data_IF_754154034529
#
_entry.id   IF_754154034529
#
_cell.length_a   1.000
_cell.length_b   1.000
_cell.length_c   1.000
_cell.angle_alpha   90.00
_cell.angle_beta   90.00
_cell.angle_gamma   90.00
#
_symmetry.space_group_name_H-M   'P 1'
#
loop_
_entity.id
_entity.type
_entity.pdbx_description
1 polymer ?
#
# COMPACT_ATOMS: atom_id res chain seq x y z
N UNK A 1 -34.90 -76.93 47.97
CA UNK A 1 -35.23 -78.05 47.19
C UNK A 1 -36.24 -77.56 46.36
N UNK A 2 -36.27 -77.92 45.09
CA UNK A 2 -35.18 -78.17 43.61
C UNK A 2 -35.70 -78.43 42.57
N UNK A 3 -34.96 -78.13 41.46
CA UNK A 3 -35.86 -77.20 40.33
C UNK A 3 -34.98 -77.65 39.23
N UNK A 4 -35.01 -78.16 37.99
CA UNK A 4 -33.89 -78.10 36.98
C UNK A 4 -34.91 -78.95 35.93
N UNK A 5 -34.10 -78.59 34.55
CA UNK A 5 -33.07 -78.70 34.16
C UNK A 5 -32.40 -77.63 32.65
N UNK A 6 -31.26 -76.80 32.54
CA UNK A 6 -31.12 -77.70 30.76
C UNK A 6 -31.40 -76.33 29.60
N UNK A 7 -30.51 -75.73 29.04
CA UNK A 7 -30.09 -75.95 27.56
C UNK A 7 -28.71 -75.44 27.41
N UNK A 8 -28.42 -75.50 26.25
CA UNK A 8 -26.60 -75.05 26.07
C UNK A 8 -26.70 -74.57 25.08
N UNK A 9 -25.39 -74.40 24.57
CA UNK A 9 -25.10 -73.76 23.20
C UNK A 9 -23.28 -73.05 23.17
N UNK A 10 -22.91 -73.15 21.77
CA UNK A 10 -21.15 -73.79 22.11
C UNK A 10 -20.76 -72.49 21.05
N UNK A 11 -19.13 -72.42 21.20
CA UNK A 11 -18.25 -71.55 19.91
C UNK A 11 -17.33 -72.19 20.37
N UNK A 12 -16.06 -71.75 19.49
CA UNK A 12 -16.53 -70.69 17.49
C UNK A 12 -16.33 -71.64 16.55
N UNK A 13 -15.44 -71.35 15.44
CA UNK A 13 -13.90 -71.00 15.63
C UNK A 13 -13.84 -69.55 14.11
N UNK A 14 -12.76 -69.58 13.71
CA UNK A 14 -12.21 -69.02 12.17
C UNK A 14 -11.58 -70.00 11.54
N UNK A 15 -11.82 -69.98 10.23
CA UNK A 15 -10.81 -68.90 9.40
C UNK A 15 -10.50 -69.04 7.66
N UNK A 16 -10.21 -68.02 7.12
CA UNK A 16 -9.87 -67.75 5.83
C UNK A 16 -10.50 -68.58 4.65
N UNK A 17 -10.44 -68.02 3.67
CA UNK A 17 -10.40 -68.39 2.17
C UNK A 17 -10.57 -66.51 1.96
N UNK A 18 -9.37 -66.47 0.57
CA UNK A 18 -8.36 -65.52 -0.06
C UNK A 18 -8.96 -65.26 -1.26
N UNK A 19 -10.54 -64.36 -1.74
CA UNK A 19 -10.65 -64.81 -2.81
C UNK A 19 -9.99 -63.04 -3.54
N UNK A 20 -9.45 -62.72 -4.58
CA UNK A 20 -8.63 -61.43 -5.02
C UNK A 20 -10.13 -60.67 -5.74
N UNK A 21 -11.05 -59.38 -4.95
CA UNK A 21 -11.96 -58.64 -5.29
C UNK A 21 -11.64 -57.52 -5.78
N UNK A 22 -11.32 -57.61 -7.03
CA UNK A 22 -10.64 -56.27 -7.63
C UNK A 22 -11.75 -54.94 -7.36
N UNK A 23 -10.97 -54.11 -6.18
CA UNK A 23 -11.77 -52.40 -6.18
C UNK A 23 -11.65 -51.39 -7.67
N UNK A 24 -12.23 -51.67 -8.31
CA UNK A 24 -12.27 -50.90 -9.09
C UNK A 24 -13.27 -49.91 -8.56
N UNK A 25 -12.45 -48.58 -7.73
CA UNK A 25 -13.22 -48.01 -6.77
C UNK A 25 -12.77 -46.28 -8.23
N UNK A 26 -13.98 -46.80 -9.34
CA UNK A 26 -14.57 -45.47 -9.47
C UNK A 26 -14.87 -44.41 -8.42
N UNK A 27 -14.04 -43.32 -8.28
CA UNK A 27 -14.37 -42.49 -7.30
C UNK A 27 -15.71 -42.23 -7.40
N UNK A 28 -16.31 -42.36 -6.24
CA UNK A 28 -18.01 -41.70 -5.81
C UNK A 28 -17.34 -39.97 -5.67
N UNK A 29 -17.68 -39.20 -6.65
CA UNK A 29 -17.65 -37.74 -6.59
C UNK A 29 -18.22 -37.67 -5.69
N UNK A 30 -17.47 -37.08 -4.81
CA UNK A 30 -17.93 -36.57 -3.47
C UNK A 30 -19.41 -35.56 -3.30
N UNK A 31 -19.95 -36.13 -2.83
CA UNK A 31 -21.63 -35.57 -3.01
C UNK A 31 -21.35 -34.53 -2.03
N UNK A 32 -21.58 -33.35 -2.83
CA UNK A 32 -21.61 -32.03 -2.53
C UNK A 32 -23.13 -32.06 -1.20
N UNK A 33 -22.80 -32.24 -0.09
CA UNK A 33 -24.00 -32.78 1.10
C UNK A 33 -24.75 -31.65 0.92
N UNK A 34 -25.79 -32.44 0.95
CA UNK A 34 -27.03 -31.02 0.45
C UNK A 34 -27.24 -30.65 1.72
N UNK A 35 -27.44 -29.02 1.64
CA UNK A 35 -27.53 -27.97 2.50
C UNK A 35 -29.28 -27.61 2.48
N UNK A 36 -29.88 -28.99 3.43
CA UNK A 36 -31.37 -28.82 3.34
C UNK A 36 -32.06 -27.63 3.95
N UNK A 37 -31.24 -26.77 4.84
CA UNK A 37 -31.18 -26.04 5.79
C UNK A 37 -31.97 -24.80 4.51
N UNK A 38 -32.54 -23.80 5.28
CA UNK A 38 -33.40 -22.51 4.26
C UNK A 38 -31.96 -21.49 4.63
N UNK A 39 -31.57 -20.82 3.16
CA UNK A 39 -30.84 -20.33 2.71
C UNK A 39 -31.23 -18.81 2.82
N UNK A 40 -30.77 -18.40 3.95
CA UNK A 40 -31.03 -16.69 4.22
C UNK A 40 -29.70 -16.09 3.70
N UNK A 41 -29.58 -14.90 3.81
CA UNK A 41 -28.73 -13.70 3.38
C UNK A 41 -28.27 -12.91 4.72
N UNK A 42 -29.37 -12.33 5.11
CA UNK A 42 -29.19 -11.67 6.24
C UNK A 42 -29.55 -12.30 7.71
N UNK A 43 -28.83 -12.67 8.37
CA UNK A 43 -28.67 -13.08 9.93
C UNK A 43 -29.93 -12.29 10.75
N UNK A 44 -29.90 -10.86 10.51
CA UNK A 44 -30.63 -9.96 11.48
C UNK A 44 -32.07 -10.18 10.98
N UNK A 45 -32.21 -10.03 9.48
CA UNK A 45 -33.57 -10.10 8.82
C UNK A 45 -34.37 -11.72 9.84
N UNK A 46 -33.71 -12.35 10.18
CA UNK A 46 -34.07 -14.07 11.03
C UNK A 46 -34.22 -13.81 12.06
N UNK A 47 -33.64 -12.85 12.99
CA UNK A 47 -33.12 -12.47 14.24
C UNK A 47 -34.85 -11.91 14.63
N UNK A 48 -35.25 -10.30 13.11
CA UNK A 48 -36.42 -9.98 13.47
C UNK A 48 -37.49 -10.54 13.05
N UNK A 49 -37.27 -11.37 12.60
CA UNK A 49 -38.82 -12.19 12.56
C UNK A 49 -38.55 -13.23 13.45
N UNK A 50 -37.34 -13.74 14.12
CA UNK A 50 -38.22 -14.48 15.03
C UNK A 50 -38.29 -13.37 16.28
N UNK A 51 -37.95 -12.38 16.63
CA UNK A 51 -38.27 -11.65 17.80
C UNK A 51 -40.14 -11.19 17.58
N UNK A 52 -40.64 -11.18 16.50
CA UNK A 52 -42.22 -10.60 15.82
C UNK A 52 -42.96 -12.15 16.14
N UNK A 53 -42.22 -13.43 15.81
CA UNK A 53 -42.65 -14.82 16.26
C UNK A 53 -42.44 -14.83 17.94
N UNK A 54 -41.81 -14.89 18.63
CA UNK A 54 -41.82 -14.96 19.90
C UNK A 54 -42.70 -14.63 20.75
N UNK A 55 -43.94 -13.50 20.43
CA UNK A 55 -45.17 -13.45 20.95
C UNK A 55 -46.15 -14.75 21.30
N UNK A 56 -46.25 -15.34 19.89
CA UNK A 56 -47.19 -16.28 19.88
C UNK A 56 -46.65 -17.28 20.84
N UNK A 57 -45.09 -17.59 20.99
CA UNK A 57 -44.77 -18.81 21.56
C UNK A 57 -45.27 -18.41 23.29
N UNK A 58 -44.87 -16.79 23.53
CA UNK A 58 -45.17 -15.93 25.22
C UNK A 58 -46.74 -16.00 25.21
N UNK A 59 -47.96 -16.50 24.35
CA UNK A 59 -49.51 -16.63 24.17
C UNK A 59 -49.57 -18.07 24.66
N UNK A 60 -48.53 -19.00 24.54
CA UNK A 60 -48.53 -20.40 24.80
C UNK A 60 -49.27 -20.38 26.55
N UNK A 61 -48.48 -19.73 27.39
CA UNK A 61 -48.34 -19.38 28.30
C UNK A 61 -49.61 -18.88 29.11
N UNK A 62 -50.50 -18.36 28.01
CA UNK A 62 -51.81 -18.31 29.22
C UNK A 62 -52.85 -19.60 29.49
N UNK A 63 -52.43 -20.46 29.07
CA UNK A 63 -52.87 -21.76 29.14
C UNK A 63 -51.77 -22.89 30.10
N UNK A 64 -50.90 -22.08 30.53
CA UNK A 64 -49.98 -23.13 31.67
C UNK A 64 -50.51 -22.52 32.94
N UNK A 65 -50.23 -23.40 33.92
CA UNK A 65 -50.49 -23.30 35.76
C UNK A 65 -49.67 -22.20 35.50
N UNK A 66 -49.06 -21.56 36.93
CA UNK A 66 -48.50 -20.12 37.13
C UNK A 66 -46.96 -21.05 37.34
N UNK A 67 -47.10 -22.19 38.27
CA UNK A 67 -46.08 -22.76 38.80
C UNK A 67 -45.12 -22.94 38.02
N UNK A 68 -45.50 -23.52 36.53
CA UNK A 68 -44.59 -23.80 35.51
C UNK A 68 -44.21 -22.79 34.47
N UNK A 69 -45.34 -21.72 34.42
CA UNK A 69 -45.21 -21.38 33.15
C UNK A 69 -43.97 -20.66 32.51
N UNK A 70 -43.03 -20.26 33.64
CA UNK A 70 -41.88 -19.44 33.25
C UNK A 70 -40.56 -20.17 32.99
N UNK A 71 -40.55 -21.45 33.13
CA UNK A 71 -39.42 -22.40 33.25
C UNK A 71 -40.02 -23.12 31.96
N UNK A 72 -40.89 -23.28 31.53
CA UNK A 72 -41.76 -24.12 30.23
C UNK A 72 -41.97 -23.13 29.38
N UNK A 73 -41.94 -21.43 29.33
CA UNK A 73 -42.38 -20.70 28.11
C UNK A 73 -40.52 -20.51 27.95
N UNK A 74 -39.56 -20.25 29.27
CA UNK A 74 -38.16 -20.05 28.69
C UNK A 74 -37.81 -21.71 27.71
N UNK A 75 -37.79 -22.76 28.14
CA UNK A 75 -37.99 -24.04 27.41
C UNK A 75 -38.19 -23.88 25.87
N UNK A 76 -39.48 -23.92 26.02
CA UNK A 76 -40.18 -23.45 24.63
C UNK A 76 -39.49 -22.62 23.98
N UNK A 77 -39.24 -21.57 24.03
CA UNK A 77 -38.33 -20.04 23.47
C UNK A 77 -37.20 -20.21 23.04
N UNK A 78 -36.41 -21.14 23.93
CA UNK A 78 -35.24 -21.66 23.50
C UNK A 78 -34.96 -22.35 22.91
N UNK A 79 -35.92 -23.43 22.25
CA UNK A 79 -36.38 -24.64 22.10
C UNK A 79 -36.87 -24.53 20.51
N UNK A 80 -38.07 -23.41 20.57
CA UNK A 80 -38.17 -22.59 19.13
C UNK A 80 -36.97 -21.96 18.52
N UNK A 81 -36.26 -21.25 19.13
CA UNK A 81 -35.16 -20.55 18.59
C UNK A 81 -34.52 -21.18 18.09
N UNK A 82 -34.01 -22.28 18.74
CA UNK A 82 -32.10 -23.31 18.51
C UNK A 82 -32.76 -23.76 16.99
N UNK A 83 -34.28 -24.50 17.42
CA UNK A 83 -34.40 -25.23 16.15
C UNK A 83 -34.52 -24.35 15.06
N UNK A 84 -35.24 -23.41 14.88
CA UNK A 84 -34.91 -22.22 13.38
C UNK A 84 -33.90 -21.73 13.09
N UNK A 85 -32.83 -21.16 14.12
CA UNK A 85 -30.81 -21.30 13.99
C UNK A 85 -30.12 -22.49 13.24
N UNK A 86 -30.90 -23.92 13.57
CA UNK A 86 -29.84 -25.26 13.26
C UNK A 86 -30.56 -25.09 12.19
N UNK A 87 -31.72 -25.50 11.63
CA UNK A 87 -31.94 -25.43 10.31
C UNK A 87 -32.28 -24.34 9.13
N UNK A 88 -31.63 -23.05 9.43
CA UNK A 88 -31.42 -21.64 8.89
C UNK A 88 -29.64 -21.73 8.40
N UNK A 89 -29.44 -21.33 7.13
CA UNK A 89 -28.17 -21.08 7.04
C UNK A 89 -27.80 -19.73 5.86
N UNK A 90 -27.03 -19.21 6.99
CA UNK A 90 -26.74 -17.56 6.26
C UNK A 90 -25.46 -17.49 5.09
N UNK A 91 -25.74 -16.87 3.82
CA UNK A 91 -24.94 -17.40 2.70
C UNK A 91 -24.19 -18.53 2.79
N UNK A 92 -25.13 -19.88 3.15
CA UNK A 92 -24.33 -21.11 3.08
C UNK A 92 -23.26 -21.65 4.59
N UNK A 93 -23.00 -20.84 5.46
CA UNK A 93 -22.43 -20.43 6.63
C UNK A 93 -23.86 -21.31 7.66
N UNK A 94 -23.06 -21.58 8.89
CA UNK A 94 -23.91 -22.34 9.90
C UNK A 94 -24.51 -20.87 10.94
N UNK A 95 -25.11 -21.13 11.50
CA UNK A 95 -25.82 -19.83 12.27
C UNK A 95 -24.84 -18.79 12.82
N UNK A 96 -24.18 -19.99 14.15
CA UNK A 96 -23.43 -19.51 14.65
C UNK A 96 -21.80 -19.15 14.19
N UNK A 97 -21.39 -19.97 12.29
CA UNK A 97 -20.18 -19.46 11.51
C UNK A 97 -20.71 -17.50 11.45
N UNK A 98 -21.81 -17.47 10.71
CA UNK A 98 -22.02 -16.42 10.41
C UNK A 98 -22.27 -15.25 11.07
N UNK A 99 -21.26 -14.64 10.64
CA UNK A 99 -20.94 -13.10 11.57
C UNK A 99 -21.36 -11.61 11.36
N UNK A 100 -21.76 -11.70 13.12
CA UNK A 100 -22.62 -10.33 13.25
C UNK A 100 -22.07 -9.19 12.65
N UNK A 101 -23.50 -8.28 12.40
CA UNK A 101 -22.83 -7.05 11.71
C UNK A 101 -22.06 -5.70 12.15
N UNK A 102 -21.53 -6.19 13.16
CA UNK A 102 -20.69 -5.04 14.43
C UNK A 102 -19.66 -5.72 13.71
N UNK A 103 -18.82 -6.73 13.44
CA UNK A 103 -17.35 -7.06 12.82
C UNK A 103 -17.17 -6.16 11.72
N UNK A 104 -18.23 -6.10 11.03
CA UNK A 104 -17.84 -5.67 9.64
C UNK A 104 -17.94 -3.89 9.61
N UNK A 105 -18.51 -3.70 10.16
CA UNK A 105 -18.26 -1.85 11.01
C UNK A 105 -16.81 -1.92 11.30
N UNK A 106 -16.52 -2.56 12.30
CA UNK A 106 -14.90 -2.25 12.50
C UNK A 106 -14.08 -2.94 11.31
N UNK A 107 -14.07 -3.58 10.29
CA UNK A 107 -13.50 -3.64 9.50
C UNK A 107 -13.70 -2.67 8.36
N UNK A 108 -14.27 -1.99 8.51
CA UNK A 108 -14.82 -1.17 7.21
C UNK A 108 -13.65 0.28 7.50
N UNK A 109 -14.35 0.63 9.05
CA UNK A 109 -13.28 1.71 9.58
C UNK A 109 -11.61 1.71 9.57
N UNK A 110 -11.14 0.35 9.97
CA UNK A 110 -9.93 -0.10 10.01
C UNK A 110 -9.35 0.01 8.57
N UNK A 111 -10.17 -0.30 7.16
CA UNK A 111 -9.72 0.18 6.12
C UNK A 111 -9.97 1.33 5.51
N UNK A 112 -10.59 2.19 6.13
CA UNK A 112 -11.27 3.67 5.77
C UNK A 112 -9.92 4.43 6.35
N UNK A 113 -9.22 3.94 7.71
CA UNK A 113 -7.85 4.64 7.95
C UNK A 113 -6.87 3.73 7.21
N UNK A 114 -6.70 3.05 6.81
CA UNK A 114 -5.76 2.07 5.78
C UNK A 114 -5.77 2.86 4.88
N UNK A 115 -6.66 3.27 4.33
CA UNK A 115 -6.83 3.76 2.97
C UNK A 115 -6.37 5.50 2.98
N UNK A 116 -6.76 6.27 4.04
CA UNK A 116 -6.13 7.71 4.20
C UNK A 116 -4.88 7.68 4.36
N UNK A 117 -3.80 6.27 5.31
CA UNK A 117 -2.79 6.63 5.50
C UNK A 117 -2.15 6.39 3.81
N UNK A 118 -2.74 5.20 3.27
CA UNK A 118 -1.82 5.19 1.59
C UNK A 118 -2.23 6.33 0.88
N UNK A 119 -3.07 6.73 1.06
CA UNK A 119 -3.27 7.72 0.11
C UNK A 119 -2.43 9.42 0.55
N UNK A 120 -2.60 9.44 1.91
CA UNK A 120 -1.45 10.67 2.27
C UNK A 120 -0.21 10.71 1.73
N UNK A 121 0.31 9.10 2.35
CA UNK A 121 1.79 8.36 1.47
C UNK A 121 2.26 9.06 0.33
N UNK A 122 1.16 8.33 -0.65
CA UNK A 122 0.93 8.94 -2.13
C UNK A 122 1.02 10.07 -2.41
N UNK A 123 0.08 10.98 -1.85
CA UNK A 123 0.38 12.27 -1.78
C UNK A 123 1.23 13.04 -1.35
N UNK A 124 2.07 12.64 -0.79
CA UNK A 124 3.66 13.45 -0.15
C UNK A 124 4.61 12.93 -1.31
N UNK A 125 4.63 11.57 -1.39
CA UNK A 125 5.68 11.05 -2.52
C UNK A 125 5.38 11.76 -3.76
N UNK A 126 3.65 12.10 -4.15
CA UNK A 126 4.07 13.02 -5.80
C UNK A 126 4.24 14.33 -5.35
N UNK A 127 4.56 14.73 -4.24
CA UNK A 127 4.16 16.16 -3.85
C UNK A 127 6.61 16.37 -4.07
N UNK A 128 7.09 15.31 -3.49
CA UNK A 128 8.69 15.26 -3.77
C UNK A 128 9.21 14.92 -4.74
N UNK A 129 8.82 13.83 -5.79
CA UNK A 129 9.18 13.33 -6.78
C UNK A 129 10.07 15.08 -7.83
N UNK A 130 8.91 15.50 -8.18
CA UNK A 130 9.66 16.49 -8.77
C UNK A 130 10.87 17.07 -8.54
N UNK A 131 11.21 17.77 -7.37
CA UNK A 131 12.23 18.08 -7.03
C UNK A 131 13.33 17.10 -6.51
N UNK A 132 13.19 15.38 -6.73
CA UNK A 132 14.40 14.32 -6.68
C UNK A 132 14.83 14.48 -8.26
N UNK A 133 13.65 15.00 -9.21
CA UNK A 133 13.89 14.51 -10.87
C UNK A 133 15.21 16.28 -11.03
N UNK A 134 14.33 16.88 -10.45
CA UNK A 134 15.37 18.53 -10.94
C UNK A 134 16.81 18.31 -9.99
N UNK A 135 16.97 17.60 -8.99
CA UNK A 135 17.81 17.23 -8.57
C UNK A 135 19.09 16.48 -9.06
N UNK A 136 18.13 15.27 -9.68
CA UNK A 136 19.25 14.25 -11.09
C UNK A 136 19.40 15.03 -12.14
N UNK A 137 18.84 16.23 -12.60
CA UNK A 137 18.95 16.75 -13.63
C UNK A 137 20.59 17.78 -13.29
N UNK A 138 20.10 17.87 -12.29
CA UNK A 138 21.41 19.00 -12.14
C UNK A 138 22.75 18.72 -11.64
N UNK A 139 22.46 17.16 -10.92
CA UNK A 139 23.59 15.95 -11.35
C UNK A 139 24.37 15.50 -12.66
N UNK A 140 23.16 15.24 -13.38
CA UNK A 140 23.54 15.42 -14.45
C UNK A 140 24.04 16.55 -15.43
N UNK A 141 23.70 17.80 -15.42
CA UNK A 141 24.42 18.93 -15.68
C UNK A 141 25.94 18.97 -15.16
N UNK A 142 26.25 18.29 -13.69
CA UNK A 142 27.72 18.93 -13.62
C UNK A 142 28.43 17.54 -14.19
N UNK A 143 27.85 16.50 -14.06
CA UNK A 143 29.10 15.47 -15.38
C UNK A 143 29.27 15.77 -16.51
N UNK A 144 28.49 16.18 -17.09
CA UNK A 144 28.71 16.80 -18.39
C UNK A 144 29.60 17.76 -18.99
N UNK A 145 29.49 18.30 -17.41
CA UNK A 145 30.48 19.61 -17.65
C UNK A 145 31.93 19.39 -17.00
N UNK A 146 32.28 18.39 -16.57
CA UNK A 146 33.35 17.49 -15.83
C UNK A 146 34.65 17.61 -17.25
N UNK A 147 34.42 17.27 -18.53
CA UNK A 147 35.49 17.12 -19.31
C UNK A 147 35.66 18.72 -19.20
N UNK A 148 34.80 19.60 -19.83
CA UNK A 148 35.18 21.33 -19.77
C UNK A 148 35.51 21.76 -18.46
N UNK A 149 35.18 21.77 -17.41
CA UNK A 149 35.92 22.15 -16.17
C UNK A 149 37.56 21.23 -16.15
N UNK A 150 37.87 20.58 -16.61
CA UNK A 150 39.00 19.50 -16.41
C UNK A 150 39.77 20.10 -17.62
N UNK A 151 39.77 20.77 -18.59
CA UNK A 151 39.99 20.93 -19.94
C UNK A 151 40.42 22.89 -19.53
N UNK A 152 39.45 23.26 -18.77
CA UNK A 152 39.65 24.49 -17.88
C UNK A 152 40.89 24.87 -16.88
N UNK A 153 41.05 23.82 -16.03
CA UNK A 153 41.95 23.72 -15.26
C UNK A 153 43.39 23.40 -16.09
N UNK A 154 43.48 22.48 -17.19
CA UNK A 154 44.81 22.67 -18.02
C UNK A 154 45.22 23.72 -18.29
N UNK A 155 44.17 24.14 -19.04
CA UNK A 155 44.13 25.65 -20.05
C UNK A 155 44.90 26.83 -18.95
N UNK A 156 44.30 26.74 -17.32
CA UNK A 156 44.87 27.69 -16.07
C UNK A 156 46.20 27.17 -15.92
N UNK A 157 46.55 25.88 -15.41
CA UNK A 157 48.02 25.56 -15.65
C UNK A 157 49.11 25.75 -16.65
N UNK A 158 48.57 25.34 -17.55
CA UNK A 158 49.68 25.88 -18.74
C UNK A 158 49.78 27.06 -18.85
N UNK A 159 48.83 27.97 -19.25
CA UNK A 159 48.93 28.93 -19.57
C UNK A 159 49.17 30.29 -18.37
N UNK A 160 49.30 29.97 -16.93
CA UNK A 160 49.25 30.85 -15.34
C UNK A 160 50.68 30.24 -14.91
N UNK A 161 51.50 29.20 -15.98
CA UNK A 161 53.08 28.78 -15.60
C UNK A 161 53.93 30.54 -15.41
N UNK A 162 53.22 31.31 -15.83
CA UNK A 162 53.88 32.79 -16.24
C UNK A 162 54.42 33.24 -14.76
N UNK A 163 55.37 32.60 -14.17
CA UNK A 163 56.70 33.45 -12.97
C UNK A 163 56.26 33.64 -11.53
N UNK A 164 56.39 32.13 -11.13
CA UNK A 164 56.81 32.31 -9.73
C UNK A 164 58.02 33.28 -9.40
N UNK A 165 58.14 34.53 -9.65
CA UNK A 165 59.48 35.42 -9.23
C UNK A 165 59.54 34.74 -7.32
N UNK A 166 60.14 34.89 -6.46
CA UNK A 166 60.44 35.28 -5.09
C UNK A 166 60.19 36.47 -4.55
N UNK A 167 59.63 36.94 -3.79
CA UNK A 167 58.97 37.93 -2.77
C UNK A 167 59.28 39.06 -3.47
N UNK A 168 57.82 39.27 -3.16
CA UNK A 168 57.36 40.55 -3.48
C UNK A 168 55.86 40.01 -2.26
N UNK A 169 55.63 40.74 -1.72
CA UNK A 169 54.74 40.78 -0.53
C UNK A 169 53.47 40.81 -1.49
N UNK A 170 52.16 39.71 -0.93
CA UNK A 170 51.01 39.67 -1.26
C UNK A 170 50.25 40.98 -1.00
N UNK A 171 49.95 41.82 -1.95
CA UNK A 171 48.81 42.85 -1.12
C UNK A 171 47.40 42.51 -1.40
N UNK A 172 46.44 41.76 -1.09
CA UNK A 172 45.21 41.34 -0.87
C UNK A 172 44.22 42.16 -1.81
N UNK A 173 44.54 41.87 -2.61
CA UNK A 173 43.45 42.11 -3.95
C UNK A 173 42.67 41.18 -4.16
N UNK A 174 41.62 40.47 -3.21
CA UNK A 174 40.44 39.69 -2.77
C UNK A 174 38.97 40.90 -3.47
N UNK A 175 39.22 41.29 -4.48
CA UNK A 175 38.29 41.64 -5.41
C UNK A 175 36.85 40.51 -5.06
N UNK A 176 36.08 40.62 -4.26
CA UNK A 176 34.95 39.29 -4.43
C UNK A 176 34.45 39.33 -5.78
N UNK A 177 34.67 38.43 -6.17
CA UNK A 177 33.70 38.34 -7.49
C UNK A 177 31.89 37.47 -6.75
N UNK A 178 31.71 38.36 -6.01
CA UNK A 178 30.28 37.83 -5.56
C UNK A 178 29.08 37.48 -6.59
N UNK A 179 28.94 36.19 -7.45
CA UNK A 179 27.92 35.83 -8.64
C UNK A 179 26.64 35.71 -7.94
N UNK A 180 25.79 36.63 -7.32
CA UNK A 180 24.71 36.28 -6.79
C UNK A 180 23.47 37.24 -7.60
N UNK A 181 22.76 36.39 -8.95
CA UNK A 181 22.19 37.19 -9.33
C UNK A 181 20.97 37.94 -9.10
N UNK A 182 20.70 39.10 -8.22
CA UNK A 182 19.57 39.81 -7.86
C UNK A 182 18.55 40.31 -8.77
N UNK A 183 17.20 40.41 -9.05
CA UNK A 183 16.54 40.59 -9.92
C UNK A 183 16.43 42.02 -10.76
N UNK A 184 15.58 42.44 -11.45
CA UNK A 184 14.12 42.90 -11.88
C UNK A 184 14.77 44.16 -11.12
N UNK A 185 15.18 45.90 -11.73
CA UNK A 185 14.51 46.73 -11.48
C UNK A 185 14.99 48.00 -12.67
N UNK A 186 13.90 48.34 -12.79
CA UNK A 186 13.78 49.35 -14.48
C UNK A 186 15.00 50.58 -14.05
N UNK A 187 16.17 49.67 -14.51
CA UNK A 187 17.57 51.49 -15.46
C UNK A 187 16.93 51.94 -16.27
N UNK A 188 16.91 53.39 -16.02
CA UNK A 188 17.11 54.51 -17.43
C UNK A 188 18.08 53.79 -18.34
N UNK A 189 17.81 54.41 -19.55
CA UNK A 189 19.06 54.09 -20.53
C UNK A 189 20.18 55.21 -20.37
N UNK A 190 20.97 54.69 -19.44
CA UNK A 190 22.11 55.56 -19.83
C UNK A 190 23.43 54.74 -20.73
N UNK A 191 23.47 54.80 -21.71
CA UNK A 191 24.85 54.06 -22.57
C UNK A 191 25.95 54.47 -22.04
N UNK A 192 26.42 53.78 -20.74
CA UNK A 192 27.43 54.03 -20.87
C UNK A 192 28.81 53.40 -21.27
N UNK A 193 29.40 53.54 -22.67
CA UNK A 193 30.30 52.86 -23.24
C UNK A 193 31.00 52.45 -22.36
N UNK A 194 31.41 51.50 -22.12
CA UNK A 194 32.57 50.79 -20.92
C UNK A 194 34.03 50.89 -21.82
N UNK A 195 34.35 51.86 -21.56
CA UNK A 195 35.58 52.29 -22.26
C UNK A 195 36.75 51.17 -22.00
N UNK A 196 37.30 49.91 -22.91
CA UNK A 196 37.81 48.84 -23.10
C UNK A 196 39.35 49.30 -22.54
N UNK A 197 39.52 49.33 -21.59
CA UNK A 197 41.20 49.57 -21.10
C UNK A 197 42.31 49.06 -22.51
N UNK A 198 42.88 50.03 -22.65
CA UNK A 198 44.09 50.34 -24.18
C UNK A 198 45.36 49.25 -23.41
N UNK A 199 44.84 48.08 -23.03
CA UNK A 199 46.00 47.27 -23.26
C UNK A 199 47.42 47.50 -23.82
N UNK A 200 48.41 48.13 -22.91
CA UNK A 200 49.73 48.14 -23.71
C UNK A 200 50.38 46.93 -24.76
N UNK A 201 51.14 47.14 -25.71
CA UNK A 201 51.73 46.50 -26.55
C UNK A 201 52.23 45.07 -25.98
N UNK A 202 51.22 44.24 -25.75
CA UNK A 202 51.74 42.82 -25.62
C UNK A 202 52.19 41.81 -26.59
N UNK A 203 53.29 41.05 -26.43
CA UNK A 203 54.17 40.50 -26.89
C UNK A 203 53.25 39.53 -28.12
N UNK A 204 51.95 39.11 -27.59
CA UNK A 204 51.44 38.10 -28.03
C UNK A 204 50.69 38.74 -29.45
N UNK A 205 50.41 40.35 -29.32
CA UNK A 205 49.63 40.65 -30.55
C UNK A 205 51.19 41.17 -31.43
N UNK A 206 52.25 40.85 -31.57
CA UNK A 206 52.76 40.46 -32.82
C UNK A 206 53.21 39.58 -33.73
N UNK A 207 53.12 38.34 -32.44
CA UNK A 207 52.43 36.54 -33.11
C UNK A 207 50.95 36.80 -33.56
N UNK A 208 50.20 37.02 -33.54
CA UNK A 208 48.70 36.95 -33.58
C UNK A 208 48.05 38.34 -33.84
N UNK A 209 48.59 38.67 -35.29
CA UNK A 209 47.75 40.05 -35.44
C UNK A 209 46.31 40.35 -35.52
N UNK A 210 45.62 40.33 -34.62
CA UNK A 210 44.10 40.65 -34.86
C UNK A 210 43.37 41.37 -36.05
N UNK A 211 43.16 40.80 -37.30
CA UNK A 211 42.27 41.65 -38.32
C UNK A 211 41.02 42.21 -38.07
N UNK A 212 40.67 43.71 -37.96
CA UNK A 212 39.89 44.49 -38.00
C UNK A 212 38.86 43.82 -39.14
N UNK A 213 37.50 42.87 -38.40
CA UNK A 213 36.06 42.50 -39.23
C UNK A 213 35.47 43.88 -39.22
N UNK A 214 35.25 44.63 -39.60
CA UNK A 214 34.24 45.56 -40.04
C UNK A 214 32.99 44.94 -40.44
N UNK A 215 32.20 45.09 -39.75
CA UNK A 215 30.60 44.83 -40.12
C UNK A 215 29.78 46.05 -40.10
N UNK A 216 29.69 46.32 -41.35
CA UNK A 216 28.24 47.15 -41.70
C UNK A 216 26.73 46.77 -41.46
N UNK A 217 26.19 47.38 -40.42
CA UNK A 217 24.65 47.26 -40.07
C UNK A 217 24.35 48.30 -41.03
N UNK A 218 23.48 48.37 -42.35
CA UNK A 218 22.61 48.76 -43.05
C UNK A 218 21.41 48.86 -41.89
N UNK A 219 20.76 49.93 -41.92
CA UNK A 219 19.51 50.04 -41.60
C UNK A 219 17.86 50.57 -41.91
#
# INVERSE_FOLDING_TARGET
MAGAPESVVLSPPLDAEKVAWTEDRTSVPATCREDFRVRCTSKRAVTEVLELCSRFVQQLGDALPEEIREPALRDAQWTFESAVQENVSINGQAWQEASDKSFIASRVENLKCRGETVAKQMSEAMKSLPALIEQGDGFSQVLKMQPVIHLQRIHQEVFSSCYRKPDVEPENFITQIETTPTETSTRKTTDIVLKRKQTKDCPQRKWYPLRPKRINLDT
#
